data_IF_587534476697
#
_entry.id   IF_587534476697
#
_cell.length_a   1.000
_cell.length_b   1.000
_cell.length_c   1.000
_cell.angle_alpha   90.00
_cell.angle_beta   90.00
_cell.angle_gamma   90.00
#
_symmetry.space_group_name_H-M   'P 1'
#
loop_
_entity.id
_entity.type
_entity.pdbx_description
1 polymer ?
#
# COMPACT_ATOMS: atom_id res chain seq x y z
N UNK A 1 3.41 -8.02 -10.61
CA UNK A 1 4.70 -7.75 -10.19
C UNK A 1 4.93 -6.43 -9.53
N UNK A 2 5.76 -6.49 -8.43
CA UNK A 2 6.40 -5.42 -8.02
C UNK A 2 7.23 -4.98 -8.64
N UNK A 3 7.91 -3.42 -8.93
CA UNK A 3 9.14 -3.33 -9.60
C UNK A 3 9.87 -2.67 -8.46
N UNK A 4 11.39 -2.22 -8.60
CA UNK A 4 12.62 -1.79 -7.61
C UNK A 4 11.26 -0.31 -7.42
N UNK A 5 11.29 0.52 -8.34
CA UNK A 5 10.89 2.03 -8.53
C UNK A 5 9.34 2.01 -7.45
N UNK A 6 8.69 1.05 -7.72
CA UNK A 6 7.21 0.59 -7.61
C UNK A 6 7.61 0.53 -6.10
N UNK A 7 8.29 -0.47 -5.18
CA UNK A 7 8.59 -1.32 -4.24
C UNK A 7 9.35 0.31 -3.45
N UNK A 8 10.13 1.13 -3.94
CA UNK A 8 11.00 2.09 -3.37
C UNK A 8 9.71 3.27 -2.38
N UNK A 9 8.90 3.26 -3.84
CA UNK A 9 7.62 4.26 -3.62
C UNK A 9 6.55 3.58 -2.43
N UNK A 10 6.20 2.86 -2.26
CA UNK A 10 5.84 1.55 -1.25
C UNK A 10 6.43 1.46 -0.03
N UNK A 11 7.67 1.73 0.05
CA UNK A 11 8.55 2.21 1.31
C UNK A 11 8.00 3.00 1.92
N UNK A 12 7.91 3.99 0.90
CA UNK A 12 8.17 5.84 1.83
C UNK A 12 6.78 5.87 2.28
N UNK A 13 5.40 5.06 1.84
CA UNK A 13 4.37 5.32 2.35
C UNK A 13 4.17 4.29 3.85
N UNK A 14 5.20 3.19 3.60
CA UNK A 14 4.87 2.40 5.08
C UNK A 14 5.07 2.85 6.10
N UNK A 15 6.55 4.13 5.69
CA UNK A 15 7.58 4.68 6.97
C UNK A 15 6.91 5.25 7.41
N UNK A 16 5.64 6.46 6.80
CA UNK A 16 5.33 7.55 6.79
C UNK A 16 3.54 7.15 7.45
N UNK A 17 3.07 6.34 7.20
CA UNK A 17 2.31 5.60 7.48
C UNK A 17 2.61 4.60 9.25
N UNK A 18 4.18 4.48 9.05
CA UNK A 18 3.81 3.38 10.22
C UNK A 18 3.26 2.43 10.65
N UNK A 19 3.41 1.77 9.56
CA UNK A 19 2.45 0.49 9.18
C UNK A 19 2.87 -0.47 10.36
N UNK A 20 1.85 -1.40 10.88
CA UNK A 20 2.46 -2.64 11.78
C UNK A 20 1.94 -3.88 11.45
N UNK A 21 2.28 -5.28 11.60
CA UNK A 21 1.24 -6.28 11.38
C UNK A 21 1.37 -7.06 12.99
N UNK A 22 0.29 -6.76 13.20
CA UNK A 22 -0.34 -7.25 14.72
C UNK A 22 0.42 -8.68 14.98
N UNK A 23 0.27 -9.51 13.91
CA UNK A 23 -0.07 -10.87 13.84
C UNK A 23 0.36 -11.29 12.64
N UNK A 24 2.22 -11.59 12.72
CA UNK A 24 2.84 -12.32 11.52
C UNK A 24 2.31 -13.20 11.03
N UNK A 25 1.75 -14.53 11.90
CA UNK A 25 0.89 -15.50 11.53
C UNK A 25 -0.23 -15.70 11.56
N UNK A 26 -0.90 -14.53 11.22
CA UNK A 26 -1.87 -14.99 10.90
C UNK A 26 -2.46 -15.13 8.88
N UNK A 27 -3.09 -15.42 9.01
CA UNK A 27 -3.38 -15.83 7.35
C UNK A 27 -3.89 -14.49 6.48
N UNK A 28 -3.17 -14.51 5.26
CA UNK A 28 -2.78 -13.47 4.50
C UNK A 28 -4.02 -12.17 4.38
N UNK A 29 -5.67 -13.11 4.34
CA UNK A 29 -6.25 -12.61 4.01
C UNK A 29 -6.69 -11.48 5.43
N UNK A 30 -6.98 -11.99 6.66
CA UNK A 30 -6.43 -11.28 8.23
C UNK A 30 -5.20 -10.10 8.23
N UNK A 31 -3.85 -10.38 7.55
CA UNK A 31 -3.10 -9.40 7.75
C UNK A 31 -3.87 -8.20 6.43
N UNK A 32 -4.18 -8.45 5.20
CA UNK A 32 -4.34 -7.56 4.45
C UNK A 32 -5.71 -7.00 4.75
N UNK A 33 -6.36 -7.47 5.76
CA UNK A 33 -8.05 -6.54 5.93
C UNK A 33 -7.06 -5.33 7.34
N UNK A 34 -5.61 -6.13 8.22
CA UNK A 34 -5.53 -5.03 8.95
C UNK A 34 -4.87 -4.09 8.29
N UNK A 35 -4.13 -4.81 7.61
CA UNK A 35 -3.15 -3.27 6.16
C UNK A 35 -4.57 -2.36 6.18
N UNK A 36 -5.34 -2.60 5.34
CA UNK A 36 -6.18 -1.72 4.96
C UNK A 36 -6.73 -1.11 5.93
N UNK A 37 -7.09 -1.24 7.16
CA UNK A 37 -7.42 0.03 8.00
C UNK A 37 -6.60 0.52 8.30
N UNK A 38 -5.09 0.18 8.83
CA UNK A 38 -4.27 1.35 8.73
C UNK A 38 -3.89 2.20 7.94
N UNK A 39 -3.95 1.38 7.33
CA UNK A 39 -3.96 2.49 5.69
C UNK A 39 -5.08 3.51 5.45
N UNK A 40 -6.19 3.06 5.73
CA UNK A 40 -7.41 3.78 5.52
C UNK A 40 -7.33 5.03 6.89
N UNK A 41 -7.01 4.51 7.68
CA UNK A 41 -6.99 5.31 8.79
C UNK A 41 -5.80 6.65 8.61
N UNK A 42 -4.90 6.10 8.06
CA UNK A 42 -3.59 7.14 8.23
C UNK A 42 -3.03 7.83 6.53
N UNK A 43 -3.95 7.05 5.59
CA UNK A 43 -3.77 7.52 4.58
C UNK A 43 -3.19 9.08 4.39
N UNK A 44 -3.71 9.96 5.10
CA UNK A 44 -4.00 11.42 4.99
C UNK A 44 -2.27 11.45 5.28
N UNK A 45 -1.51 11.00 6.11
CA UNK A 45 -0.42 11.21 6.13
C UNK A 45 0.89 11.70 5.50
N UNK A 46 0.28 10.19 4.20
CA UNK A 46 1.52 10.19 2.84
C UNK A 46 0.37 10.51 1.98
N UNK A 47 -0.21 11.55 1.79
CA UNK A 47 -1.10 11.63 0.70
C UNK A 47 -0.28 11.78 -0.58
N UNK A 48 1.09 12.38 -0.70
CA UNK A 48 1.67 12.60 -2.06
C UNK A 48 2.25 11.36 -2.47
N UNK A 49 3.08 10.42 -1.36
CA UNK A 49 3.44 9.14 -1.63
C UNK A 49 2.51 8.45 -2.18
N UNK A 50 1.26 8.26 -1.80
CA UNK A 50 0.22 7.34 -1.93
C UNK A 50 -0.40 8.20 -3.76
N UNK A 51 -0.60 9.37 -3.76
CA UNK A 51 -0.36 9.90 -5.48
C UNK A 51 0.52 9.42 -6.27
N UNK A 52 2.24 9.41 -5.60
CA UNK A 52 3.07 8.93 -6.59
C UNK A 52 2.85 7.29 -6.68
N UNK A 53 2.83 6.66 -5.66
CA UNK A 53 2.62 5.28 -6.24
C UNK A 53 1.65 5.08 -6.84
N UNK A 54 0.35 5.14 -6.82
CA UNK A 54 -0.90 4.95 -7.69
C UNK A 54 -0.77 5.32 -8.63
N UNK A 55 -0.02 6.32 -9.35
CA UNK A 55 0.42 7.68 -10.45
C UNK A 55 1.26 6.10 -11.37
N UNK A 56 2.27 5.58 -11.21
CA UNK A 56 3.18 4.62 -11.16
C UNK A 56 2.14 3.18 -11.45
N UNK A 57 1.64 2.83 -10.33
CA UNK A 57 1.33 1.35 -10.45
C UNK A 57 0.78 2.02 -11.95
N UNK A 58 -0.12 2.11 -11.78
CA UNK A 58 -1.54 2.49 -13.05
C UNK A 58 -1.02 3.12 -14.46
N UNK A 59 0.58 3.73 -14.34
CA UNK A 59 0.12 4.64 -15.28
C UNK A 59 -0.05 5.26 -15.69
N UNK A 60 -1.00 6.66 -15.23
CA UNK A 60 -1.68 7.39 -14.64
C UNK A 60 -0.64 8.98 -14.15
N UNK A 61 -0.80 9.87 -14.27
CA UNK A 61 -0.38 11.08 -13.74
C UNK A 61 -0.77 11.29 -12.30
N UNK A 62 -0.23 11.86 -11.32
CA UNK A 62 -0.75 11.94 -10.02
C UNK A 62 -2.16 12.67 -10.03
N UNK A 63 -2.11 14.01 -10.80
CA UNK A 63 -3.77 14.50 -10.37
C UNK A 63 -4.91 13.52 -10.97
N UNK A 64 -4.43 12.29 -11.71
CA UNK A 64 -5.34 11.57 -12.18
C UNK A 64 -5.55 10.16 -11.27
N UNK A 65 -4.48 10.35 -10.66
CA UNK A 65 -4.11 9.49 -9.52
C UNK A 65 -5.18 9.64 -8.15
N UNK A 66 -5.45 11.35 -8.29
CA UNK A 66 -6.29 11.80 -7.08
C UNK A 66 -8.01 11.56 -7.13
N UNK A 67 -8.23 10.92 -8.28
CA UNK A 67 -9.51 10.51 -8.93
C UNK A 67 -10.04 8.62 -8.35
N UNK A 68 -8.70 8.02 -8.37
CA UNK A 68 -8.78 6.42 -8.14
C UNK A 68 -9.78 6.09 -7.25
N UNK A 69 -10.31 5.06 -7.19
CA UNK A 69 -11.06 4.37 -6.25
C UNK A 69 -10.49 4.19 -5.00
N UNK A 70 -10.14 4.36 -3.79
CA UNK A 70 -9.51 4.15 -2.71
C UNK A 70 -9.54 2.73 -2.38
N UNK A 71 -11.09 2.51 -1.79
CA UNK A 71 -11.03 1.17 -1.47
C UNK A 71 -10.41 0.01 -2.74
N UNK A 72 -11.42 0.51 -3.67
CA UNK A 72 -10.91 -0.39 -4.98
C UNK A 72 -9.32 -0.60 -4.97
N UNK A 73 -9.02 0.10 -5.02
CA UNK A 73 -7.03 -0.03 -5.42
C UNK A 73 -6.52 -0.35 -3.90
N UNK A 74 -6.93 -0.27 -2.60
CA UNK A 74 -6.46 -0.73 -1.83
C UNK A 74 -6.72 -2.33 -1.95
N UNK A 75 -7.69 -3.13 -2.74
CA UNK A 75 -8.36 -4.42 -2.56
C UNK A 75 -7.35 -4.86 -3.21
N UNK A 76 -6.73 -4.25 -4.54
CA UNK A 76 -6.10 -4.83 -5.57
C UNK A 76 -4.90 -5.12 -4.93
N UNK A 77 -4.46 -4.26 -4.19
CA UNK A 77 -2.72 -3.98 -3.58
C UNK A 77 -3.03 -5.31 -2.93
N UNK A 78 -3.79 -5.39 -1.96
CA UNK A 78 -3.92 -6.77 -0.55
C UNK A 78 -4.15 -7.47 -1.83
N UNK A 79 -4.55 -7.81 -2.79
CA UNK A 79 -4.21 -9.17 -3.39
C UNK A 79 -3.65 -9.63 -4.35
N UNK A 80 -2.43 -8.41 -4.47
CA UNK A 80 -1.17 -9.00 -5.16
C UNK A 80 -0.50 -9.79 -4.05
N UNK A 81 0.36 -10.93 -4.35
CA UNK A 81 1.04 -11.71 -3.62
C UNK A 81 2.16 -11.20 -3.64
N UNK A 82 3.03 -10.37 -4.53
CA UNK A 82 4.19 -9.81 -4.41
C UNK A 82 4.52 -8.30 -3.43
N UNK A 83 3.24 -7.98 -3.51
CA UNK A 83 2.93 -6.21 -3.15
C UNK A 83 2.95 -7.15 -1.03
N UNK A 84 2.40 -7.93 -0.90
CA UNK A 84 2.10 -8.60 0.25
C UNK A 84 3.17 -9.06 1.03
N UNK A 85 3.87 -9.67 0.16
CA UNK A 85 5.11 -10.47 0.54
C UNK A 85 6.18 -8.99 0.70
N UNK A 86 6.03 -8.27 0.04
CA UNK A 86 6.85 -6.78 0.06
C UNK A 86 6.17 -6.19 1.79
N UNK A 87 5.03 -6.11 1.91
CA UNK A 87 4.76 -5.52 3.32
C UNK A 87 4.91 -6.25 4.56
N UNK A 88 5.10 -7.63 4.34
CA UNK A 88 5.17 -8.55 5.61
C UNK A 88 7.26 -8.66 5.66
N UNK A 89 7.73 -8.24 4.53
CA UNK A 89 9.27 -8.02 4.77
C UNK A 89 9.35 -6.81 5.22
N UNK A 90 8.72 -5.81 5.16
CA UNK A 90 9.25 -4.08 5.56
C UNK A 90 8.31 -3.69 6.69
N UNK A 91 6.82 -4.29 6.95
CA UNK A 91 6.37 -3.76 8.36
C UNK A 91 7.10 -4.18 9.28
N UNK A 92 7.26 -3.79 10.39
CA UNK A 92 7.82 -4.34 11.79
C UNK A 92 6.67 -5.09 12.44
#
# INVERSE_FOLDING_TARGET
MLTLKQGLKLSAIIDKLDLKIADPKADAEKIGSDLLMQIVAKAHKAEQEIYAFVAETKGITPQEAENVDLIGFIKEITADAGVMNFFKSAVK
#
